data_IF_986168729252
#
_entry.id   IF_986168729252
#
_cell.length_a   1.000
_cell.length_b   1.000
_cell.length_c   1.000
_cell.angle_alpha   90.00
_cell.angle_beta   90.00
_cell.angle_gamma   90.00
#
_symmetry.space_group_name_H-M   'P 1'
#
loop_
_entity.id
_entity.type
_entity.pdbx_description
1 polymer ?
#
# COMPACT_ATOMS: atom_id res chain seq x y z
N UNK A 1 21.03 3.70 17.88
CA UNK A 1 20.35 3.88 16.69
C UNK A 1 19.11 4.86 16.62
N UNK A 2 19.84 5.70 15.80
CA UNK A 2 18.94 7.21 15.34
C UNK A 2 17.08 7.15 15.09
N UNK A 3 15.92 7.70 15.24
CA UNK A 3 15.11 7.60 15.41
C UNK A 3 15.12 7.21 14.03
N UNK A 4 15.09 7.86 12.46
CA UNK A 4 15.15 7.28 11.41
C UNK A 4 15.13 5.94 11.17
N UNK A 5 16.56 5.70 11.28
CA UNK A 5 16.75 3.63 11.25
C UNK A 5 15.24 3.37 11.77
N UNK A 6 14.97 3.21 13.05
CA UNK A 6 14.43 2.67 13.68
C UNK A 6 12.73 2.65 12.89
N UNK A 7 12.50 3.94 12.57
CA UNK A 7 10.78 3.95 11.68
C UNK A 7 11.31 2.85 10.25
N UNK A 8 12.46 2.81 9.68
CA UNK A 8 12.59 2.50 8.55
C UNK A 8 12.51 0.86 8.32
N UNK A 9 12.98 0.45 10.08
CA UNK A 9 13.24 -1.21 10.33
C UNK A 9 11.66 -1.41 10.33
N UNK A 10 10.82 -0.67 11.34
CA UNK A 10 9.69 -1.00 11.23
C UNK A 10 8.80 -0.77 10.14
N UNK A 11 8.57 -0.16 9.48
CA UNK A 11 8.31 -0.13 8.01
C UNK A 11 8.77 -1.10 7.19
N UNK A 12 9.78 -1.30 6.83
CA UNK A 12 10.58 -2.49 6.00
C UNK A 12 10.31 -3.59 6.84
N UNK A 13 10.09 -3.97 8.01
CA UNK A 13 9.76 -5.15 8.88
C UNK A 13 7.92 -5.74 8.29
N UNK A 14 7.48 -4.20 8.22
CA UNK A 14 5.98 -4.85 7.85
C UNK A 14 5.69 -5.04 6.45
N UNK A 15 6.56 -4.31 5.76
CA UNK A 15 6.46 -4.87 4.04
C UNK A 15 6.49 -6.40 3.71
N UNK A 16 7.55 -6.49 4.74
CA UNK A 16 8.07 -8.03 4.00
C UNK A 16 6.79 -8.48 4.78
N UNK A 17 6.01 -8.40 6.09
CA UNK A 17 5.09 -9.33 6.64
C UNK A 17 3.80 -9.46 5.63
N UNK A 18 3.57 -8.13 5.05
CA UNK A 18 2.60 -7.84 4.18
C UNK A 18 3.25 -8.99 2.95
N UNK A 19 3.96 -9.02 2.83
CA UNK A 19 4.25 -10.06 1.47
C UNK A 19 4.03 -11.34 1.93
N UNK A 20 4.63 -11.95 3.37
CA UNK A 20 4.43 -13.14 3.76
C UNK A 20 2.48 -13.57 3.51
N UNK A 21 2.28 -12.81 4.19
CA UNK A 21 0.86 -12.99 4.32
C UNK A 21 0.11 -12.78 2.94
N UNK A 22 0.23 -12.04 1.75
CA UNK A 22 0.02 -11.75 0.48
C UNK A 22 0.03 -13.49 -0.20
N UNK A 23 1.50 -13.53 -0.20
CA UNK A 23 1.77 -15.12 -0.79
C UNK A 23 0.58 -15.97 -0.10
N UNK A 24 0.78 -16.28 1.08
CA UNK A 24 -0.71 -17.75 1.79
C UNK A 24 -1.82 -17.23 1.60
N UNK A 25 -2.33 -15.75 1.59
CA UNK A 25 -3.56 -15.81 1.19
C UNK A 25 -3.94 -15.71 -0.41
N UNK A 26 -2.95 -15.62 -1.05
CA UNK A 26 -3.27 -15.48 -2.72
C UNK A 26 -2.95 -17.36 -2.94
N UNK A 27 -2.33 -17.91 -2.78
CA UNK A 27 -2.20 -19.58 -2.86
C UNK A 27 -3.33 -20.14 -2.25
N UNK A 28 -3.87 -20.15 -1.33
CA UNK A 28 -5.36 -20.01 -0.82
C UNK A 28 -6.56 -20.23 -1.45
N UNK A 29 -6.68 -18.90 -2.08
CA UNK A 29 -7.45 -18.07 -3.28
C UNK A 29 -7.59 -18.60 -3.80
N UNK A 30 -6.38 -18.98 -4.82
CA UNK A 30 -6.08 -19.67 -6.20
C UNK A 30 -6.39 -21.43 -6.28
N UNK A 31 -6.26 -21.58 -4.92
CA UNK A 31 -6.57 -22.69 -5.01
C UNK A 31 -8.42 -23.01 -5.14
N UNK A 32 -9.02 -22.06 -4.18
CA UNK A 32 -10.82 -22.02 -4.28
C UNK A 32 -11.11 -21.68 -5.45
N UNK A 33 -10.02 -22.00 -6.61
CA UNK A 33 -10.73 -21.33 -7.96
C UNK A 33 -10.50 -19.50 -8.27
N UNK A 34 -10.02 -18.71 -7.91
CA UNK A 34 -9.91 -17.52 -7.51
C UNK A 34 -9.13 -16.88 -8.83
N UNK A 35 -9.35 -15.76 -9.39
CA UNK A 35 -8.52 -15.81 -10.91
C UNK A 35 -8.00 -14.41 -10.33
N UNK A 36 -6.74 -14.10 -10.69
CA UNK A 36 -5.56 -13.25 -10.83
C UNK A 36 -5.55 -12.22 -11.78
N UNK A 37 -5.87 -11.07 -11.41
CA UNK A 37 -6.26 -10.02 -12.85
C UNK A 37 -4.92 -9.15 -12.65
N UNK A 38 -4.46 -8.20 -13.69
CA UNK A 38 -3.77 -6.93 -13.48
C UNK A 38 -2.08 -7.38 -13.50
N UNK A 39 -1.62 -8.18 -13.86
CA UNK A 39 -0.38 -8.69 -13.90
C UNK A 39 0.42 -8.01 -14.18
N UNK A 40 -0.04 -7.17 -15.88
CA UNK A 40 1.40 -6.71 -15.99
C UNK A 40 1.45 -5.15 -15.71
N UNK A 41 1.28 -4.50 -14.49
CA UNK A 41 1.45 -3.34 -13.53
C UNK A 41 1.69 -4.09 -12.51
N UNK A 42 1.57 -5.19 -11.75
CA UNK A 42 2.16 -5.38 -10.86
C UNK A 42 3.63 -5.26 -10.61
N UNK A 43 4.94 -5.54 -11.45
CA UNK A 43 6.18 -5.17 -11.51
C UNK A 43 6.62 -3.93 -11.18
N UNK A 44 5.91 -3.05 -12.06
CA UNK A 44 5.45 -1.60 -11.74
C UNK A 44 5.53 -1.20 -10.74
N UNK A 45 4.70 -1.40 -9.62
CA UNK A 45 4.44 -1.17 -8.41
C UNK A 45 5.55 -1.65 -7.50
N UNK A 46 6.03 -2.85 -8.12
CA UNK A 46 6.90 -3.26 -6.66
C UNK A 46 8.34 -2.17 -7.62
N UNK A 47 8.84 -2.25 -8.56
CA UNK A 47 9.77 -1.05 -8.70
C UNK A 47 9.56 0.31 -7.91
N UNK A 48 8.45 0.87 -8.19
CA UNK A 48 7.85 1.89 -7.38
C UNK A 48 8.35 1.97 -5.88
N UNK A 49 7.86 0.98 -5.32
CA UNK A 49 7.93 0.71 -3.87
C UNK A 49 9.71 0.25 -3.18
N UNK A 50 9.94 -0.29 -4.04
CA UNK A 50 11.66 -0.29 -4.04
C UNK A 50 12.14 0.81 -3.80
N UNK A 51 12.16 1.28 -5.30
CA UNK A 51 12.35 2.76 -5.75
C UNK A 51 12.42 3.54 -4.44
N UNK A 52 11.14 4.17 -3.55
CA UNK A 52 10.58 4.60 -3.34
C UNK A 52 11.83 3.85 -1.61
N UNK A 53 11.30 3.14 -0.96
CA UNK A 53 12.17 2.29 0.22
C UNK A 53 13.69 2.68 -0.11
N UNK A 54 14.16 2.54 -0.95
CA UNK A 54 15.88 2.68 -1.26
C UNK A 54 16.03 3.82 -1.19
N UNK A 55 15.28 5.02 -1.20
CA UNK A 55 15.78 6.41 -0.91
C UNK A 55 15.47 7.10 0.50
N UNK A 56 14.19 6.23 0.68
CA UNK A 56 14.33 6.21 2.42
C UNK A 56 15.26 5.78 3.37
N UNK A 57 15.44 4.83 2.94
CA UNK A 57 17.06 4.25 3.68
C UNK A 57 18.12 4.78 3.87
N UNK A 58 18.58 5.37 1.97
CA UNK A 58 19.53 6.45 2.09
C UNK A 58 19.55 7.59 3.04
N UNK A 59 18.67 8.23 3.03
CA UNK A 59 18.09 9.58 3.90
C UNK A 59 18.03 8.83 5.25
N UNK A 60 17.39 7.58 5.99
CA UNK A 60 17.87 7.04 7.22
C UNK A 60 19.36 7.18 7.65
N UNK A 61 19.86 6.93 6.36
CA UNK A 61 21.44 6.36 6.78
C UNK A 61 22.59 7.60 6.75
N UNK A 62 21.81 8.75 6.75
CA UNK A 62 22.53 10.35 6.40
C UNK A 62 22.68 10.57 4.96
N UNK A 63 22.25 9.90 3.53
CA UNK A 63 22.70 10.36 2.76
C UNK A 63 22.29 11.53 2.19
N UNK A 64 23.07 12.17 0.87
CA UNK A 64 22.44 13.20 0.46
C UNK A 64 21.37 13.54 0.16
N UNK A 65 20.16 12.47 0.21
CA UNK A 65 18.32 13.05 -0.32
C UNK A 65 17.77 13.37 0.88
N UNK A 66 18.25 13.49 2.05
CA UNK A 66 17.80 13.69 3.24
C UNK A 66 18.23 15.64 3.53
N UNK A 67 17.13 16.45 3.38
CA UNK A 67 17.14 17.72 3.69
C UNK A 67 17.02 17.93 5.16
N UNK A 68 17.67 18.66 5.84
CA UNK A 68 17.55 19.33 7.42
C UNK A 68 16.16 20.15 7.59
N UNK A 69 15.32 18.97 8.32
CA UNK A 69 14.01 19.77 8.97
C UNK A 69 14.48 20.58 10.11
N UNK A 70 13.48 20.97 10.96
CA UNK A 70 13.69 22.76 11.53
C UNK A 70 14.41 21.61 12.90
N UNK A 71 13.81 20.44 13.15
CA UNK A 71 13.83 19.72 14.60
C UNK A 71 15.11 18.92 14.39
N UNK A 72 16.59 19.46 13.12
CA UNK A 72 17.66 18.66 12.93
C UNK A 72 17.18 17.89 11.61
N UNK A 73 19.06 17.30 11.15
CA UNK A 73 19.06 16.29 10.54
C UNK A 73 19.13 14.69 10.92
N UNK A 74 18.58 14.54 12.12
CA UNK A 74 18.67 13.07 12.71
C UNK A 74 16.88 13.04 13.48
N UNK A 75 15.86 14.37 13.16
CA UNK A 75 14.69 14.20 14.07
C UNK A 75 13.66 13.73 12.77
N UNK A 76 12.58 12.94 13.27
CA UNK A 76 11.56 12.43 12.42
C UNK A 76 10.59 13.65 12.79
N UNK A 77 9.57 14.23 11.53
CA UNK A 77 8.80 15.10 12.32
C UNK A 77 7.29 14.72 13.11
N UNK A 78 7.59 15.04 13.98
CA UNK A 78 6.00 14.22 14.65
C UNK A 78 4.80 14.04 14.15
N UNK A 79 4.77 15.21 13.27
CA UNK A 79 3.29 15.23 12.34
C UNK A 79 3.03 14.58 11.98
N UNK A 80 4.18 14.39 10.52
CA UNK A 80 4.04 13.05 10.08
C UNK A 80 3.92 11.58 10.13
N UNK A 81 4.89 11.57 11.42
CA UNK A 81 4.85 10.38 11.82
C UNK A 81 3.36 10.00 12.13
N UNK A 82 2.81 10.87 13.27
CA UNK A 82 0.99 10.79 13.68
C UNK A 82 0.27 10.43 12.47
N UNK A 83 0.49 11.17 11.32
CA UNK A 83 -0.52 10.82 10.50
C UNK A 83 -0.08 9.04 9.74
N UNK A 84 1.23 8.75 9.82
CA UNK A 84 1.96 7.22 9.11
C UNK A 84 1.06 6.62 10.35
N UNK A 85 1.22 6.74 11.38
CA UNK A 85 0.18 5.52 11.85
C UNK A 85 -0.96 5.63 12.24
N UNK A 86 -1.57 7.05 12.19
CA UNK A 86 -3.24 6.64 11.89
C UNK A 86 -3.06 5.98 10.55
N UNK A 87 -2.56 6.04 9.41
CA UNK A 87 -2.55 5.56 8.27
C UNK A 87 -2.47 3.78 8.48
N UNK A 88 -1.33 3.45 9.43
CA UNK A 88 -1.33 1.72 9.83
C UNK A 88 -2.11 1.55 10.41
N UNK A 89 -3.04 2.06 11.26
CA UNK A 89 -3.82 1.90 11.72
C UNK A 89 -4.79 1.25 11.03
N UNK A 90 -5.35 2.22 9.72
CA UNK A 90 -6.46 1.90 9.12
C UNK A 90 -5.55 1.03 8.32
N UNK A 91 -4.80 0.57 7.71
CA UNK A 91 -4.05 -0.50 6.62
C UNK A 91 -3.79 -2.11 7.65
N UNK A 92 -4.44 -1.97 9.09
CA UNK A 92 -4.49 -3.30 9.78
C UNK A 92 -5.92 -3.36 10.26
N UNK A 93 -6.82 -2.26 10.10
CA UNK A 93 -8.24 -2.53 10.17
C UNK A 93 -8.27 -2.68 8.89
N UNK A 94 -7.87 -2.60 7.62
CA UNK A 94 -8.22 -3.24 6.25
C UNK A 94 -8.37 -4.52 6.08
N UNK A 95 -6.95 -4.88 6.61
CA UNK A 95 -5.95 -6.22 6.82
C UNK A 95 -6.92 -6.93 7.77
N UNK A 96 -7.43 -6.91 8.79
CA UNK A 96 -8.42 -7.62 9.59
C UNK A 96 -10.04 -7.75 9.52
N UNK A 97 -10.15 -6.64 7.95
CA UNK A 97 -11.72 -7.11 8.09
C UNK A 97 -11.80 -7.98 6.47
N UNK A 98 -10.73 -7.72 5.85
CA UNK A 98 -10.65 -8.92 4.63
C UNK A 98 -9.97 -9.86 4.61
N UNK A 99 -9.69 -10.55 6.12
CA UNK A 99 -8.65 -11.68 6.16
C UNK A 99 -8.11 -12.12 5.61
N UNK A 100 -8.01 -13.33 4.79
CA UNK A 100 -7.88 -14.57 4.25
C UNK A 100 -8.04 -13.54 2.49
N UNK A 101 -9.05 -12.69 2.67
CA UNK A 101 -9.18 -11.93 1.25
C UNK A 101 -7.89 -10.77 0.88
N UNK A 102 -7.46 -10.33 1.62
CA UNK A 102 -6.29 -9.67 2.14
C UNK A 102 -5.12 -10.02 1.14
N UNK A 103 -4.88 -9.23 -0.16
CA UNK A 103 -4.17 -10.02 -1.01
C UNK A 103 -3.34 -8.36 -1.60
N UNK A 104 -2.02 -8.43 -2.12
CA UNK A 104 -1.41 -7.14 -2.91
C UNK A 104 -1.55 -7.09 -4.11
N UNK A 105 -2.23 -8.35 -4.85
CA UNK A 105 -2.66 -8.12 -6.04
C UNK A 105 -4.35 -8.26 -6.47
N UNK A 106 -4.75 -8.20 -6.92
CA UNK A 106 -6.26 -8.23 -7.62
C UNK A 106 -6.54 -9.79 -8.11
N UNK A 107 -6.90 -10.57 -6.71
CA UNK A 107 -7.09 -11.65 -7.11
C UNK A 107 -8.92 -11.77 -6.64
N UNK A 108 -9.83 -12.44 -7.36
CA UNK A 108 -11.20 -11.86 -7.69
C UNK A 108 -11.79 -13.58 -7.82
N UNK A 109 -12.05 -13.80 -6.84
CA UNK A 109 -12.78 -15.44 -6.26
C UNK A 109 -14.84 -15.26 -6.93
N UNK A 110 -14.63 -16.11 -8.08
CA UNK A 110 -16.25 -15.77 -8.58
C UNK A 110 -17.44 -16.26 -7.20
N UNK A 111 -18.49 -15.93 -7.33
CA UNK A 111 -19.51 -15.98 -6.45
C UNK A 111 -19.88 -15.47 -5.03
N UNK A 112 -18.35 -14.35 -4.96
CA UNK A 112 -18.39 -14.19 -3.15
C UNK A 112 -18.16 -12.75 -3.61
N UNK A 113 -19.56 -12.45 -2.43
CA UNK A 113 -19.80 -10.54 -2.59
C UNK A 113 -18.75 -9.65 -1.90
N UNK A 114 -18.62 -8.92 -3.04
CA UNK A 114 -17.53 -7.62 -2.37
C UNK A 114 -17.50 -7.73 -0.77
N UNK A 115 -16.72 -6.87 0.22
CA UNK A 115 -16.74 -6.58 1.26
C UNK A 115 -17.02 -5.25 1.23
N UNK A 116 -17.96 -5.05 2.20
CA UNK A 116 -18.61 -3.45 2.66
C UNK A 116 -18.70 -3.37 3.84
N UNK A 117 -18.03 -4.41 4.72
CA UNK A 117 -18.03 -3.95 6.36
C UNK A 117 -16.43 -3.06 6.36
N UNK A 118 -16.32 -2.77 8.19
CA UNK A 118 -14.97 -2.45 8.53
C UNK A 118 -14.91 -0.80 7.74
N UNK A 119 -14.06 -0.38 7.30
CA UNK A 119 -13.37 0.89 6.69
C UNK A 119 -14.00 0.35 5.62
N UNK A 120 -14.27 0.04 4.77
CA UNK A 120 -14.96 -0.55 3.43
C UNK A 120 -16.82 0.00 3.14
N UNK A 121 -17.55 0.56 4.30
CA UNK A 121 -18.03 1.02 4.31
C UNK A 121 -18.37 2.63 3.89
N UNK A 122 -17.44 3.16 4.45
CA UNK A 122 -17.25 4.30 3.73
C UNK A 122 -16.56 5.31 2.25
N UNK A 123 -15.58 4.13 1.85
CA UNK A 123 -14.95 4.08 0.52
C UNK A 123 -14.45 2.53 -0.10
N UNK A 124 -14.50 2.56 -1.37
CA UNK A 124 -14.40 1.11 -2.06
C UNK A 124 -13.02 1.00 -1.72
N UNK A 125 -12.35 1.67 -1.19
CA UNK A 125 -11.02 1.85 -1.72
C UNK A 125 -9.60 2.39 -0.82
N UNK A 126 -10.33 1.74 0.58
CA UNK A 126 -9.43 1.97 1.61
C UNK A 126 -8.02 1.97 1.62
N UNK A 127 -7.01 0.72 1.53
CA UNK A 127 -5.86 0.26 1.44
C UNK A 127 -5.23 1.63 0.51
N UNK A 128 -5.91 2.07 -0.92
CA UNK A 128 -5.40 2.96 -1.33
C UNK A 128 -4.97 4.21 -1.14
N UNK A 129 -6.32 4.44 -0.37
CA UNK A 129 -5.89 5.50 0.40
C UNK A 129 -4.70 5.87 1.27
N UNK A 130 -4.55 4.53 1.90
CA UNK A 130 -3.36 4.38 3.08
C UNK A 130 -2.04 4.77 2.66
N UNK A 131 -1.91 3.88 1.03
CA UNK A 131 -0.88 3.68 0.64
C UNK A 131 -0.55 5.07 -0.09
N UNK A 132 -1.40 5.83 -0.53
CA UNK A 132 -1.12 7.59 -1.01
C UNK A 132 -1.08 8.29 -0.11
N UNK A 133 -1.38 8.44 1.23
CA UNK A 133 -0.95 9.02 2.13
C UNK A 133 0.55 8.45 2.62
N UNK A 134 0.63 7.20 2.82
CA UNK A 134 1.66 6.67 2.91
C UNK A 134 3.52 7.14 2.32
N UNK A 135 3.05 7.29 1.09
CA UNK A 135 4.18 7.62 -0.09
C UNK A 135 4.49 8.58 0.19
N UNK A 136 3.23 9.82 0.81
CA UNK A 136 3.75 10.90 0.85
C UNK A 136 4.17 11.60 2.54
N UNK A 137 3.62 10.79 3.38
CA UNK A 137 3.86 11.46 4.89
C UNK A 137 5.72 10.61 5.34
N UNK A 138 5.65 9.53 4.54
CA UNK A 138 6.81 9.25 5.32
C UNK A 138 8.35 10.17 4.75
N UNK A 139 8.37 10.45 3.57
CA UNK A 139 9.60 11.32 2.90
C UNK A 139 9.43 12.74 3.24
N UNK A 140 7.83 13.14 3.62
CA UNK A 140 7.84 14.35 4.24
C UNK A 140 8.40 14.28 5.72
N UNK A 141 8.07 13.22 6.54
CA UNK A 141 8.47 13.03 8.06
C UNK A 141 10.04 12.94 7.95
N UNK A 142 10.65 12.73 7.02
CA UNK A 142 12.32 13.15 6.83
C UNK A 142 13.33 14.37 6.39
N UNK A 143 11.71 15.05 6.19
CA UNK A 143 12.25 16.80 5.43
C UNK A 143 12.36 16.33 3.56
N UNK A 144 12.43 15.57 3.26
CA UNK A 144 12.12 14.80 1.60
C UNK A 144 10.82 15.60 1.12
N UNK A 145 10.40 16.85 0.92
CA UNK A 145 9.26 17.39 0.18
C UNK A 145 9.41 16.99 -1.56
N UNK A 146 10.47 17.08 -2.00
CA UNK A 146 10.58 16.91 -3.37
C UNK A 146 10.71 15.28 -3.93
N UNK A 147 11.27 14.58 -3.01
CA UNK A 147 10.89 13.07 -2.94
C UNK A 147 9.64 12.22 -3.11
N UNK A 148 9.00 13.37 -1.29
CA UNK A 148 7.38 13.03 -1.41
C UNK A 148 6.28 13.28 -2.95
N UNK A 149 6.71 14.27 -3.58
CA UNK A 149 6.08 14.97 -4.54
C UNK A 149 6.30 14.27 -5.97
N UNK A 150 7.33 13.52 -5.93
CA UNK A 150 7.44 12.86 -6.88
C UNK A 150 7.09 11.27 -6.99
N UNK A 151 7.26 10.73 -5.86
CA UNK A 151 6.61 9.52 -5.67
C UNK A 151 5.21 9.34 -4.98
N UNK A 152 4.31 10.51 -4.94
CA UNK A 152 3.14 10.56 -4.96
C UNK A 152 2.30 10.39 -6.51
N UNK A 153 2.62 11.70 -7.15
CA UNK A 153 2.90 11.58 -8.21
C UNK A 153 2.55 10.36 -9.28
N UNK A 154 3.68 9.55 -8.93
CA UNK A 154 3.81 8.60 -9.24
C UNK A 154 3.14 7.14 -9.02
N UNK A 155 2.76 7.30 -7.48
CA UNK A 155 2.16 6.23 -7.21
C UNK A 155 0.18 6.75 -7.57
N UNK A 156 0.53 8.02 -7.46
CA UNK A 156 -1.18 8.60 -8.35
C UNK A 156 -1.36 7.85 -9.64
N UNK A 157 -0.81 7.85 -10.57
CA UNK A 157 -0.51 7.13 -11.56
C UNK A 157 -0.54 5.50 -11.73
N UNK A 158 -0.16 5.02 -10.98
CA UNK A 158 0.07 3.89 -10.33
C UNK A 158 -1.47 3.19 -9.91
N UNK A 159 -1.58 3.75 -9.04
CA UNK A 159 -3.48 3.80 -8.49
C UNK A 159 -4.45 3.79 -9.81
N UNK A 160 -4.38 4.86 -10.05
CA UNK A 160 -5.08 5.08 -11.18
C UNK A 160 -4.88 3.80 -11.82
N UNK A 161 -4.06 3.35 -12.84
CA UNK A 161 -4.00 2.07 -13.26
C UNK A 161 -4.75 1.11 -12.64
N UNK A 162 -4.79 0.57 -11.20
CA UNK A 162 -5.10 -0.47 -10.47
C UNK A 162 -5.95 -0.65 -9.89
N UNK A 163 -6.72 1.03 -9.73
CA UNK A 163 -8.33 1.15 -9.54
C UNK A 163 -8.96 0.25 -11.32
N UNK A 164 -8.87 1.43 -11.98
CA UNK A 164 -9.52 0.88 -13.34
C UNK A 164 -8.89 -0.43 -13.38
N UNK A 165 -8.31 -1.30 -13.21
CA UNK A 165 -7.94 -2.99 -13.32
C UNK A 165 -9.02 -3.82 -12.08
N UNK A 166 -9.15 -3.11 -11.31
CA UNK A 166 -9.43 -3.87 -10.21
C UNK A 166 -11.47 -3.65 -10.71
N UNK A 167 -12.35 -2.66 -10.75
CA UNK A 167 -13.09 -2.16 -10.91
C UNK A 167 -13.29 -3.03 -12.12
N UNK A 168 -12.49 -3.21 -13.21
CA UNK A 168 -13.30 -4.06 -14.21
C UNK A 168 -13.00 -5.87 -14.09
N UNK A 169 -12.42 -6.22 -13.42
CA UNK A 169 -12.43 -7.35 -12.56
C UNK A 169 -13.72 -7.73 -11.84
N UNK A 170 -14.10 -6.57 -11.01
CA UNK A 170 -15.02 -6.96 -10.55
C UNK A 170 -16.46 -6.38 -10.91
N UNK A 171 -16.45 -5.84 -12.24
CA UNK A 171 -17.18 -5.82 -13.26
C UNK A 171 -18.00 -6.91 -13.59
N UNK A 172 -16.71 -7.29 -14.74
CA UNK A 172 -16.61 -8.77 -15.32
C UNK A 172 -17.50 -9.88 -14.08
N UNK A 173 -17.30 -10.13 -13.45
CA UNK A 173 -17.66 -11.09 -12.15
C UNK A 173 -18.72 -10.80 -12.27
N UNK A 174 -19.73 -9.19 -11.48
CA UNK A 174 -21.37 -8.95 -11.48
C UNK A 174 -22.21 -9.78 -13.13
N UNK A 175 -21.43 -9.23 -13.67
CA UNK A 175 -21.98 -9.87 -15.37
C UNK A 175 -22.19 -10.91 -15.25
N UNK A 176 -21.39 -11.63 -14.96
CA UNK A 176 -21.34 -13.10 -14.94
C UNK A 176 -22.54 -13.85 -14.13
N UNK A 177 -22.32 -13.49 -12.70
CA UNK A 177 -23.41 -14.06 -11.74
C UNK A 177 -25.10 -13.52 -12.24
N UNK A 178 -25.02 -12.72 -12.92
CA UNK A 178 -26.26 -12.28 -13.72
C UNK A 178 -26.64 -13.62 -14.87
N UNK A 179 -25.99 -13.50 -15.48
CA UNK A 179 -26.12 -14.56 -16.13
C UNK A 179 -26.32 -15.72 -16.27
N UNK A 180 -25.79 -16.44 -15.07
CA UNK A 180 -25.91 -17.61 -14.35
C UNK A 180 -27.15 -17.71 -13.60
N UNK A 181 -28.15 -16.70 -12.96
CA UNK A 181 -28.94 -17.01 -12.05
C UNK A 181 -30.25 -16.45 -13.16
#
# INVERSE_FOLDING_TARGET
MTAPIIVMLLVTAQRLSELVIDRRNRAALLAEGAQEHGRGHYPWMVLLHVGWLTGLWDAALGGPLRTPGPTGILAVEPAWLAVLLAMQTIRLWVQATLGRRWTTRIVVLDGVPPVRTGPYRFTNHPNYLAVAVEIAALPLAFGMAGYALLFSLLNAAMLAVRIRAEDRALGRRQEAALRAG
#
